data_IF_873448215244
#
_entry.id   IF_873448215244
#
_cell.length_a   1.000
_cell.length_b   1.000
_cell.length_c   1.000
_cell.angle_alpha   90.00
_cell.angle_beta   90.00
_cell.angle_gamma   90.00
#
_symmetry.space_group_name_H-M   'P 1'
#
loop_
_entity.id
_entity.type
_entity.pdbx_description
1 polymer ?
#
# COMPACT_ATOMS: atom_id res chain seq x y z
N UNK A 1 -43.04 -70.18 14.03
CA UNK A 1 -43.40 -70.09 15.80
C UNK A 1 -41.91 -69.81 16.20
N UNK A 2 -41.54 -68.01 16.56
CA UNK A 2 -40.37 -67.79 16.91
C UNK A 2 -41.05 -67.08 18.13
N UNK A 3 -40.65 -67.35 19.58
CA UNK A 3 -40.89 -66.67 20.84
C UNK A 3 -39.82 -65.32 21.19
N UNK A 4 -40.72 -64.39 21.04
CA UNK A 4 -40.13 -62.60 21.53
C UNK A 4 -39.73 -62.76 23.02
N UNK A 5 -38.71 -62.61 23.41
CA UNK A 5 -37.81 -62.42 24.53
C UNK A 5 -37.87 -61.15 24.75
N UNK A 6 -38.74 -60.22 25.57
CA UNK A 6 -38.84 -58.73 25.64
C UNK A 6 -37.57 -58.69 27.03
N UNK A 7 -36.31 -58.13 27.10
CA UNK A 7 -35.76 -57.51 28.29
C UNK A 7 -36.25 -56.11 28.44
N UNK A 8 -36.72 -56.04 29.74
CA UNK A 8 -37.35 -54.97 30.40
C UNK A 8 -36.01 -53.97 31.00
N UNK A 9 -35.48 -52.82 30.56
CA UNK A 9 -34.15 -52.73 31.19
C UNK A 9 -34.44 -51.48 32.02
N UNK A 10 -34.69 -51.23 33.62
CA UNK A 10 -34.60 -50.42 34.43
C UNK A 10 -33.93 -49.03 34.01
N UNK A 11 -35.03 -47.77 34.35
CA UNK A 11 -34.74 -46.81 34.84
C UNK A 11 -34.36 -46.00 35.67
N UNK A 12 -32.65 -45.66 35.95
CA UNK A 12 -32.55 -44.75 37.15
C UNK A 12 -31.59 -43.46 36.38
N UNK A 13 -32.53 -42.50 36.33
CA UNK A 13 -32.77 -41.62 37.45
C UNK A 13 -31.71 -40.67 37.86
N UNK A 14 -30.87 -40.04 36.91
CA UNK A 14 -30.16 -39.07 37.43
C UNK A 14 -30.90 -37.45 36.99
N UNK A 15 -31.09 -36.41 38.10
CA UNK A 15 -31.63 -35.44 38.28
C UNK A 15 -30.33 -34.55 37.97
N UNK A 16 -30.20 -33.45 36.82
CA UNK A 16 -29.70 -32.85 36.12
C UNK A 16 -30.34 -31.66 36.71
N UNK A 17 -29.91 -30.62 37.40
CA UNK A 17 -30.62 -29.48 37.56
C UNK A 17 -30.15 -28.78 36.58
N UNK A 18 -31.18 -28.21 35.84
CA UNK A 18 -31.10 -27.06 34.56
C UNK A 18 -31.19 -25.87 35.01
N UNK A 19 -30.65 -24.88 34.85
CA UNK A 19 -30.26 -23.64 35.17
C UNK A 19 -31.09 -23.29 33.87
N UNK A 20 -32.26 -23.13 34.03
CA UNK A 20 -32.95 -22.36 32.59
C UNK A 20 -33.00 -21.01 32.65
N UNK A 21 -31.39 -20.32 32.23
CA UNK A 21 -32.18 -18.85 31.65
C UNK A 21 -31.99 -18.64 30.15
N UNK A 22 -33.02 -18.54 29.68
CA UNK A 22 -33.83 -18.21 28.68
C UNK A 22 -33.11 -16.73 28.51
N UNK A 23 -31.91 -16.65 27.86
CA UNK A 23 -31.10 -15.24 27.14
C UNK A 23 -31.53 -15.25 25.54
N UNK A 24 -32.15 -14.06 25.33
CA UNK A 24 -32.34 -14.05 23.85
C UNK A 24 -31.09 -13.71 23.02
N UNK A 25 -30.30 -14.02 21.96
CA UNK A 25 -29.21 -14.26 20.75
C UNK A 25 -29.92 -12.58 20.64
N UNK A 26 -29.15 -11.47 20.93
CA UNK A 26 -28.95 -10.47 20.70
C UNK A 26 -27.01 -10.50 19.97
N UNK A 27 -26.98 -11.03 18.72
CA UNK A 27 -25.74 -10.40 17.86
C UNK A 27 -24.98 -9.48 18.78
N UNK A 28 -25.01 -8.92 19.66
CA UNK A 28 -24.24 -7.35 20.39
C UNK A 28 -22.58 -7.65 19.95
N UNK A 29 -21.67 -6.31 19.41
CA UNK A 29 -20.73 -6.28 19.42
C UNK A 29 -20.29 -6.80 20.85
N UNK A 30 -19.49 -7.60 21.62
CA UNK A 30 -19.33 -7.59 22.83
C UNK A 30 -19.36 -8.78 23.67
N UNK A 31 -19.27 -9.40 22.94
CA UNK A 31 -19.76 -11.17 23.75
C UNK A 31 -18.22 -11.38 25.00
N UNK A 32 -19.04 -11.28 26.28
CA UNK A 32 -17.83 -11.80 27.16
C UNK A 32 -17.98 -13.50 27.50
N UNK A 33 -16.89 -13.49 27.30
CA UNK A 33 -16.29 -14.74 27.02
C UNK A 33 -16.35 -15.32 28.44
N UNK A 34 -16.68 -16.33 29.12
CA UNK A 34 -16.90 -16.67 30.71
C UNK A 34 -16.01 -17.22 30.93
N UNK A 35 -15.53 -17.61 32.39
CA UNK A 35 -14.12 -17.94 33.00
C UNK A 35 -14.61 -19.45 32.60
N UNK A 36 -13.58 -19.93 31.92
CA UNK A 36 -13.09 -21.57 31.61
C UNK A 36 -14.05 -22.02 30.10
N UNK A 37 -14.29 -21.08 29.67
CA UNK A 37 -15.14 -21.34 28.01
C UNK A 37 -13.31 -21.77 27.48
N UNK A 38 -14.25 -23.16 26.54
CA UNK A 38 -13.03 -23.52 25.74
C UNK A 38 -12.95 -22.13 24.44
N UNK A 39 -14.10 -21.37 24.31
CA UNK A 39 -13.69 -20.39 23.00
C UNK A 39 -13.05 -19.71 23.82
N UNK A 40 -11.89 -18.96 25.06
CA UNK A 40 -10.80 -17.95 24.84
C UNK A 40 -9.57 -18.56 24.08
N UNK A 41 -9.74 -20.23 23.89
CA UNK A 41 -8.48 -20.24 23.61
C UNK A 41 -8.57 -21.37 22.15
N UNK A 42 -9.88 -20.05 21.58
CA UNK A 42 -10.55 -20.92 19.86
C UNK A 42 -9.72 -20.55 18.87
N UNK A 43 -9.15 -19.30 18.98
CA UNK A 43 -8.35 -18.64 17.48
C UNK A 43 -6.81 -18.42 17.76
N UNK A 44 -6.31 -18.90 16.66
CA UNK A 44 -4.60 -18.13 17.12
C UNK A 44 -4.53 -16.55 16.79
N UNK A 45 -3.84 -16.04 17.05
CA UNK A 45 -3.03 -14.84 16.90
C UNK A 45 -2.05 -14.23 15.97
N UNK A 46 -2.48 -14.31 15.07
CA UNK A 46 -1.21 -14.15 13.83
C UNK A 46 -0.68 -12.91 14.07
N UNK A 47 -1.14 -11.70 14.78
CA UNK A 47 -0.54 -10.06 14.26
C UNK A 47 0.19 -10.01 15.47
N UNK A 48 1.08 -8.73 15.23
CA UNK A 48 2.69 -8.79 16.43
C UNK A 48 1.41 -6.58 17.00
N UNK A 49 0.43 -7.18 16.75
CA UNK A 49 -0.57 -5.81 17.70
C UNK A 49 -0.46 -5.92 18.85
N UNK A 50 -0.88 -5.60 19.55
CA UNK A 50 -1.40 -5.78 21.29
C UNK A 50 -2.67 -6.02 21.08
N UNK A 51 -3.47 -7.00 21.90
CA UNK A 51 -4.70 -7.76 21.96
C UNK A 51 -5.23 -6.66 22.94
N UNK A 52 -6.31 -6.67 22.80
CA UNK A 52 -7.45 -5.50 23.25
C UNK A 52 -8.11 -6.36 24.29
N UNK A 53 -8.24 -7.70 24.66
CA UNK A 53 -8.54 -8.78 25.58
C UNK A 53 -8.42 -8.04 26.71
N UNK A 54 -9.40 -7.77 27.77
CA UNK A 54 -9.45 -7.53 28.93
C UNK A 54 -10.48 -8.16 30.31
N UNK A 55 -10.07 -8.50 31.16
CA UNK A 55 -10.59 -9.29 32.43
C UNK A 55 -11.61 -8.10 32.94
N UNK A 56 -12.74 -8.62 32.59
CA UNK A 56 -14.32 -7.37 33.27
C UNK A 56 -14.22 -7.92 34.87
N UNK A 57 -14.94 -7.52 35.85
CA UNK A 57 -15.14 -7.64 36.90
C UNK A 57 -16.79 -8.08 36.63
N UNK A 58 -17.25 -9.34 37.62
CA UNK A 58 -18.63 -9.02 37.92
C UNK A 58 -19.55 -7.89 38.17
N UNK A 59 -21.03 -8.40 37.63
CA UNK A 59 -22.15 -7.50 37.53
C UNK A 59 -22.01 -6.95 39.30
N UNK A 60 -21.63 -7.51 40.57
CA UNK A 60 -21.85 -7.45 41.52
C UNK A 60 -20.97 -6.67 42.61
N UNK A 61 -19.70 -6.55 41.46
CA UNK A 61 -18.31 -5.77 42.15
C UNK A 61 -17.75 -6.72 42.78
N UNK A 62 -18.04 -7.87 42.89
CA UNK A 62 -16.92 -9.00 43.27
C UNK A 62 -16.17 -9.72 42.50
N UNK A 63 -15.11 -9.38 42.88
CA UNK A 63 -13.88 -9.74 42.30
C UNK A 63 -13.36 -11.32 42.23
N UNK A 64 -13.66 -11.75 40.62
CA UNK A 64 -13.29 -13.34 40.09
C UNK A 64 -11.96 -13.57 40.03
N UNK A 65 -11.57 -14.19 41.17
CA UNK A 65 -9.90 -14.57 40.61
C UNK A 65 -10.07 -15.60 39.87
N UNK A 66 -10.36 -15.88 38.51
CA UNK A 66 -10.16 -16.57 37.66
C UNK A 66 -9.13 -16.25 37.08
N UNK A 67 -8.43 -16.97 36.27
CA UNK A 67 -7.07 -16.93 35.35
C UNK A 67 -7.99 -17.27 34.24
N UNK A 68 -7.61 -16.28 33.17
CA UNK A 68 -8.69 -16.25 31.99
C UNK A 68 -7.67 -16.74 31.08
N UNK A 69 -6.44 -16.25 30.88
CA UNK A 69 -5.03 -17.10 29.87
C UNK A 69 -3.98 -15.44 30.44
N UNK A 70 -3.52 -15.59 28.96
CA UNK A 70 -2.20 -14.60 28.98
C UNK A 70 -2.56 -14.31 27.39
N UNK A 71 -2.10 -12.90 27.29
CA UNK A 71 -2.31 -11.83 26.11
C UNK A 71 -1.47 -10.98 25.64
N UNK A 72 -0.76 -11.13 24.38
CA UNK A 72 0.11 -10.03 23.84
C UNK A 72 -0.44 -8.69 24.13
N UNK A 73 0.72 -8.25 24.69
CA UNK A 73 0.47 -6.53 25.15
C UNK A 73 0.91 -5.24 24.14
N UNK A 74 1.59 -5.92 23.14
CA UNK A 74 2.70 -5.44 22.12
C UNK A 74 3.90 -5.52 22.30
N UNK A 75 4.77 -6.02 23.20
CA UNK A 75 5.97 -5.75 23.93
C UNK A 75 6.42 -7.27 25.07
N UNK A 76 4.93 -7.88 25.63
CA UNK A 76 5.49 -8.79 26.44
C UNK A 76 4.23 -9.85 26.81
N UNK A 77 4.11 -11.13 26.67
CA UNK A 77 2.79 -11.84 27.47
C UNK A 77 2.55 -11.62 28.78
N UNK A 78 1.21 -11.37 29.11
CA UNK A 78 0.31 -10.58 30.12
C UNK A 78 -0.27 -11.82 30.44
N UNK A 79 -0.51 -12.08 32.04
CA UNK A 79 -1.98 -12.53 32.31
C UNK A 79 -2.82 -11.76 32.83
N UNK A 80 -3.97 -12.12 32.37
CA UNK A 80 -5.17 -11.81 32.56
C UNK A 80 -6.37 -12.30 33.65
N UNK A 81 -6.84 -11.62 34.33
CA UNK A 81 -7.71 -12.65 35.35
C UNK A 81 -8.91 -11.56 35.32
N UNK A 82 -10.12 -12.10 35.71
CA UNK A 82 -11.29 -11.41 35.75
C UNK A 82 -12.47 -12.16 35.76
N UNK A 83 -13.96 -12.12 35.35
CA UNK A 83 -15.09 -13.12 35.72
C UNK A 83 -15.33 -13.55 34.45
N UNK A 84 -15.09 -12.29 33.65
CA UNK A 84 -14.75 -12.93 31.89
C UNK A 84 -13.70 -12.01 30.96
N UNK A 85 -14.16 -12.35 30.08
CA UNK A 85 -12.85 -11.39 29.09
C UNK A 85 -13.75 -10.52 28.15
N UNK A 86 -13.54 -9.37 28.10
CA UNK A 86 -14.01 -8.36 27.21
C UNK A 86 -13.15 -7.77 25.94
N UNK A 87 -13.58 -7.84 24.81
CA UNK A 87 -12.72 -7.39 23.84
C UNK A 87 -12.31 -8.36 22.24
N UNK A 88 -12.43 -7.78 21.18
CA UNK A 88 -12.17 -8.78 20.29
C UNK A 88 -11.08 -10.13 20.27
N UNK A 89 -9.99 -9.67 21.45
CA UNK A 89 -9.10 -10.54 20.91
C UNK A 89 -9.62 -11.59 22.33
N UNK A 90 -10.97 -11.43 22.87
CA UNK A 90 -10.88 -12.75 23.66
C UNK A 90 -10.86 -14.13 23.49
N UNK A 91 -11.12 -14.26 22.33
CA UNK A 91 -11.22 -15.83 21.89
C UNK A 91 -9.41 -16.25 21.45
N UNK A 92 -8.17 -15.52 21.59
CA UNK A 92 -7.18 -15.35 20.76
C UNK A 92 -6.79 -15.49 22.31
N UNK A 93 -6.73 -16.09 23.19
CA UNK A 93 -5.69 -16.20 24.74
C UNK A 93 -5.13 -17.68 24.61
N UNK A 94 -3.87 -17.47 25.20
CA UNK A 94 -3.19 -18.76 24.99
C UNK A 94 -3.80 -19.11 26.63
N UNK A 95 -3.44 -20.17 27.12
CA UNK A 95 -3.52 -20.83 28.36
C UNK A 95 -2.21 -21.22 29.17
N UNK A 96 -1.05 -21.09 28.17
CA UNK A 96 0.26 -20.86 29.33
C UNK A 96 1.05 -19.98 28.68
N UNK A 97 1.61 -18.86 29.52
CA UNK A 97 2.77 -18.22 29.21
C UNK A 97 3.66 -18.67 28.29
N UNK A 98 3.88 -19.88 27.97
CA UNK A 98 4.67 -20.32 27.05
C UNK A 98 4.15 -20.33 25.27
N UNK A 99 3.21 -20.42 25.50
CA UNK A 99 2.61 -21.15 24.46
C UNK A 99 2.26 -19.38 23.99
N UNK A 100 2.03 -18.48 25.00
CA UNK A 100 2.10 -17.06 24.49
C UNK A 100 2.98 -16.52 23.83
N UNK A 101 4.29 -16.72 24.40
CA UNK A 101 5.48 -16.19 24.19
C UNK A 101 6.19 -17.19 23.03
N UNK A 102 6.00 -18.16 22.69
CA UNK A 102 6.17 -18.97 21.36
C UNK A 102 5.46 -18.45 19.99
N UNK A 103 4.35 -18.20 20.40
CA UNK A 103 3.10 -17.35 19.17
C UNK A 103 4.05 -16.52 18.81
N UNK A 104 4.48 -15.36 19.65
CA UNK A 104 4.73 -14.15 20.33
C UNK A 104 6.53 -14.00 19.67
N UNK A 105 7.56 -14.91 19.67
CA UNK A 105 8.60 -15.26 19.46
C UNK A 105 9.32 -14.09 18.16
N UNK A 106 8.28 -14.07 17.17
CA UNK A 106 8.43 -13.24 16.23
C UNK A 106 7.74 -11.72 16.43
N UNK A 107 7.59 -11.67 17.35
CA UNK A 107 7.23 -9.74 17.88
C UNK A 107 7.86 -9.28 18.80
N UNK A 108 8.59 -9.80 19.54
CA UNK A 108 9.71 -9.19 20.75
C UNK A 108 11.24 -8.63 20.33
N UNK A 109 10.50 -7.50 19.83
CA UNK A 109 11.61 -6.24 19.81
C UNK A 109 12.63 -6.24 19.32
N UNK A 110 13.22 -7.28 18.69
CA UNK A 110 14.14 -7.67 18.11
C UNK A 110 14.36 -8.36 16.83
N UNK A 111 13.61 -7.91 15.96
CA UNK A 111 12.77 -8.88 14.69
C UNK A 111 13.70 -8.61 13.88
N UNK A 112 14.43 -7.75 13.62
CA UNK A 112 15.52 -7.24 12.59
C UNK A 112 17.07 -8.02 12.79
N UNK A 113 16.91 -8.96 13.23
CA UNK A 113 18.39 -9.24 13.59
C UNK A 113 18.74 -10.97 12.74
N UNK A 114 20.15 -10.70 12.44
CA UNK A 114 20.85 -11.64 11.32
C UNK A 114 19.80 -13.01 11.03
N UNK A 115 19.65 -13.34 10.23
CA UNK A 115 18.47 -14.33 9.65
C UNK A 115 17.09 -14.60 10.01
N UNK A 116 16.67 -13.61 10.40
CA UNK A 116 15.31 -13.17 10.61
C UNK A 116 14.01 -13.33 8.77
N UNK A 117 13.70 -14.40 8.83
CA UNK A 117 12.73 -14.03 7.79
C UNK A 117 11.75 -13.02 7.35
N UNK A 118 11.34 -11.89 8.78
CA UNK A 118 11.21 -10.69 8.22
C UNK A 118 11.66 -9.56 8.20
N UNK A 119 13.49 -9.80 7.71
CA UNK A 119 14.45 -9.00 6.91
C UNK A 119 13.49 -9.26 5.59
N UNK A 120 13.24 -10.07 4.62
CA UNK A 120 12.68 -10.26 3.68
C UNK A 120 11.05 -10.34 3.26
N UNK A 121 10.44 -9.02 3.05
CA UNK A 121 9.54 -8.79 1.74
C UNK A 121 9.93 -9.14 0.51
N UNK A 122 8.94 -9.62 -0.23
CA UNK A 122 8.82 -9.84 -1.67
C UNK A 122 8.27 -8.68 -2.35
N UNK A 123 8.02 -7.48 -2.12
CA UNK A 123 7.48 -5.97 -1.99
C UNK A 123 7.99 -5.31 -1.76
N UNK A 124 8.48 -4.74 -2.75
CA UNK A 124 9.19 -3.52 -2.53
C UNK A 124 9.56 -3.16 -4.40
N UNK A 125 9.35 -2.05 -5.04
CA UNK A 125 9.47 -1.78 -6.54
C UNK A 125 9.05 -0.22 -6.22
N UNK A 126 9.61 0.65 -5.26
CA UNK A 126 10.08 1.85 -5.67
C UNK A 126 11.32 2.31 -6.30
N UNK A 127 11.79 3.26 -6.96
CA UNK A 127 13.04 3.24 -7.40
C UNK A 127 13.49 4.27 -6.15
N UNK A 128 12.85 4.99 -5.37
CA UNK A 128 13.45 5.74 -4.14
C UNK A 128 14.26 4.70 -3.14
N UNK A 129 15.70 5.33 -2.85
CA UNK A 129 16.58 4.70 -1.71
C UNK A 129 16.00 4.41 -0.49
N UNK A 130 15.66 3.04 -0.12
CA UNK A 130 15.24 2.28 1.08
C UNK A 130 15.89 2.84 2.05
N UNK A 131 15.72 3.46 3.20
CA UNK A 131 15.51 4.04 4.94
C UNK A 131 15.62 2.17 5.14
N UNK A 132 16.83 1.64 5.45
CA UNK A 132 17.18 0.70 6.01
C UNK A 132 18.77 0.70 6.10
N UNK A 133 19.59 0.66 7.05
CA UNK A 133 20.66 0.95 7.89
C UNK A 133 21.08 -0.37 8.79
N UNK A 134 22.08 -0.93 8.16
CA UNK A 134 22.83 -1.69 9.70
C UNK A 134 23.04 -0.95 10.25
N UNK A 135 22.78 -1.62 11.97
CA UNK A 135 23.03 -1.06 13.18
C UNK A 135 23.93 -2.20 14.41
N UNK A 136 24.20 -1.67 15.46
CA UNK A 136 24.65 -2.37 16.11
C UNK A 136 26.26 -2.54 16.44
N UNK A 137 26.80 -2.77 17.15
CA UNK A 137 28.19 -3.41 17.20
C UNK A 137 29.09 -4.65 17.70
N UNK A 138 29.90 -4.71 16.75
CA UNK A 138 30.42 -6.23 16.84
C UNK A 138 29.84 -7.56 16.01
N UNK A 139 29.07 -7.50 15.21
CA UNK A 139 28.25 -8.43 14.06
C UNK A 139 28.62 -8.75 12.80
N UNK A 140 29.43 -9.67 12.43
CA UNK A 140 29.84 -9.60 11.06
C UNK A 140 28.57 -10.07 10.30
N UNK A 141 26.98 -9.85 10.19
CA UNK A 141 26.02 -10.84 9.42
C UNK A 141 25.42 -9.87 8.54
N UNK A 142 25.17 -10.63 7.20
CA UNK A 142 24.52 -10.06 5.94
C UNK A 142 23.08 -10.12 6.81
N UNK A 143 22.44 -8.79 6.75
CA UNK A 143 20.87 -8.65 7.32
C UNK A 143 20.25 -8.82 5.63
N UNK A 144 20.90 -8.50 4.77
CA UNK A 144 20.50 -8.60 3.20
C UNK A 144 20.81 -7.41 2.28
N UNK A 145 20.22 -7.05 1.16
CA UNK A 145 20.67 -6.19 0.42
C UNK A 145 19.26 -4.94 0.86
N UNK A 146 19.74 -4.01 0.41
CA UNK A 146 18.73 -2.88 0.54
C UNK A 146 19.04 -2.13 -1.37
N UNK A 147 18.25 -1.22 -1.81
CA UNK A 147 18.09 -0.34 -2.95
C UNK A 147 18.60 1.15 -2.34
N UNK A 148 19.52 1.29 -2.67
CA UNK A 148 20.44 2.88 -2.43
C UNK A 148 20.25 3.83 -3.36
N UNK A 149 18.93 3.83 -4.02
CA UNK A 149 18.43 4.15 -5.25
C UNK A 149 19.13 4.33 -6.81
N UNK A 150 20.11 3.74 -6.45
CA UNK A 150 21.26 3.57 -7.62
C UNK A 150 21.59 2.01 -7.95
N UNK A 151 21.90 1.14 -6.94
CA UNK A 151 22.32 -0.22 -6.92
C UNK A 151 21.92 -0.88 -5.41
N UNK A 152 21.66 -1.84 -5.38
CA UNK A 152 21.89 -3.16 -4.57
C UNK A 152 22.85 -2.90 -3.61
N UNK A 153 22.84 -2.63 -2.36
CA UNK A 153 23.97 -2.62 -1.28
C UNK A 153 23.78 -3.45 -0.55
N UNK A 154 24.87 -4.24 -0.08
CA UNK A 154 24.76 -5.47 0.97
C UNK A 154 25.23 -4.48 2.15
N UNK A 155 23.86 -4.99 3.23
CA UNK A 155 23.74 -4.25 4.56
C UNK A 155 24.17 -5.49 5.28
N UNK A 156 25.14 -5.15 6.39
CA UNK A 156 25.67 -6.05 6.99
C UNK A 156 25.88 -5.02 8.81
N UNK A 157 25.37 -5.86 9.88
CA UNK A 157 25.49 -5.29 11.02
C UNK A 157 24.09 -6.38 11.92
N UNK A 158 24.47 -6.20 13.34
CA UNK A 158 23.45 -6.83 14.20
C UNK A 158 21.77 -6.50 14.33
N UNK A 159 21.66 -5.59 13.31
CA UNK A 159 20.31 -4.81 13.53
C UNK A 159 19.53 -3.99 12.47
N UNK A 160 18.94 -4.04 11.81
CA UNK A 160 18.52 -3.34 10.68
C UNK A 160 17.62 -1.99 11.42
N UNK A 161 18.06 -0.73 11.15
CA UNK A 161 17.20 0.51 11.47
C UNK A 161 16.59 1.32 10.43
N UNK A 162 15.70 1.95 9.97
CA UNK A 162 14.67 2.15 9.42
C UNK A 162 13.61 1.71 8.90
N UNK A 163 12.70 2.12 8.01
CA UNK A 163 11.34 2.27 7.67
C UNK A 163 11.12 0.48 6.78
N UNK A 164 12.37 0.30 5.88
CA UNK A 164 12.55 -0.33 5.17
C UNK A 164 13.48 -1.61 5.84
N UNK A 165 13.26 -1.87 6.72
CA UNK A 165 14.19 -3.18 7.09
C UNK A 165 13.78 -4.15 6.79
N UNK A 166 11.98 -4.65 6.99
CA UNK A 166 11.38 -5.40 6.33
C UNK A 166 11.35 -5.96 5.15
N UNK A 167 12.04 -4.43 4.33
CA UNK A 167 11.90 -5.04 2.35
C UNK A 167 13.29 -5.23 1.79
N UNK A 168 14.10 -5.90 2.87
CA UNK A 168 15.48 -6.51 2.28
C UNK A 168 15.24 -7.11 1.61
N UNK A 169 16.09 -7.89 0.65
CA UNK A 169 16.26 -9.37 -0.53
C UNK A 169 17.31 -10.09 0.33
N UNK A 170 17.03 -10.96 0.09
CA UNK A 170 18.14 -12.00 0.41
C UNK A 170 19.40 -12.67 -0.31
N UNK A 171 19.40 -11.72 -1.58
CA UNK A 171 19.98 -12.04 -2.69
C UNK A 171 20.11 -10.92 -3.38
N UNK A 172 21.38 -10.18 -3.83
CA UNK A 172 21.83 -8.96 -4.59
C UNK A 172 20.81 -9.20 -6.04
N UNK A 173 20.91 -10.41 -6.38
CA UNK A 173 20.40 -10.57 -7.65
C UNK A 173 18.57 -10.07 -7.42
N UNK A 174 17.93 -11.21 -6.63
CA UNK A 174 16.58 -10.36 -6.30
C UNK A 174 16.21 -9.29 -6.10
N UNK A 175 17.33 -8.36 -5.50
CA UNK A 175 17.05 -6.93 -5.23
C UNK A 175 17.50 -5.92 -6.42
N UNK A 176 18.33 -6.50 -7.85
CA UNK A 176 18.57 -6.09 -8.66
C UNK A 176 17.53 -6.54 -9.30
N UNK A 177 16.78 -7.38 -9.42
CA UNK A 177 15.57 -8.03 -10.31
C UNK A 177 14.21 -7.38 -10.05
N UNK A 178 14.03 -7.04 -8.37
CA UNK A 178 13.12 -6.20 -8.22
C UNK A 178 13.20 -4.49 -8.22
N UNK A 179 14.49 -3.98 -8.63
CA UNK A 179 14.78 -3.06 -8.73
C UNK A 179 15.44 -2.95 -10.30
N UNK A 180 15.06 -3.74 -11.60
CA UNK A 180 15.10 -3.68 -12.70
C UNK A 180 15.14 -2.81 -13.31
N UNK A 181 13.68 -2.20 -13.67
CA UNK A 181 12.79 -1.37 -14.05
C UNK A 181 13.27 0.34 -13.22
N UNK A 182 14.11 0.50 -12.40
CA UNK A 182 14.83 1.28 -11.61
C UNK A 182 16.08 1.68 -11.81
N UNK A 183 16.72 1.21 -13.12
CA UNK A 183 17.74 0.70 -13.99
C UNK A 183 18.80 2.28 -13.04
N UNK A 184 19.98 1.63 -12.65
CA UNK A 184 20.88 2.77 -12.79
C UNK A 184 20.67 3.49 -13.74
N UNK A 185 20.38 4.57 -14.05
CA UNK A 185 20.57 5.51 -14.86
C UNK A 185 21.99 6.34 -14.86
N UNK A 186 23.26 5.07 -15.06
CA UNK A 186 24.37 6.09 -15.61
C UNK A 186 23.57 6.93 -16.89
N UNK A 187 24.32 8.23 -16.70
CA UNK A 187 23.76 9.48 -17.20
C UNK A 187 23.98 9.03 -18.88
N UNK A 188 23.19 8.71 -19.52
CA UNK A 188 23.28 8.46 -21.29
C UNK A 188 24.07 9.62 -21.64
N UNK A 189 25.21 9.38 -21.92
CA UNK A 189 26.60 10.29 -22.74
C UNK A 189 25.74 10.56 -23.98
N UNK A 190 25.61 12.12 -24.19
CA UNK A 190 25.91 12.40 -25.39
C UNK A 190 26.44 11.90 -26.23
N UNK A 191 25.48 11.36 -28.01
CA UNK A 191 25.83 10.31 -28.88
C UNK A 191 25.94 9.02 -28.79
N UNK A 192 25.01 8.78 -27.54
CA UNK A 192 24.76 7.07 -27.68
C UNK A 192 23.80 6.73 -28.28
N UNK A 193 23.60 5.83 -28.59
CA UNK A 193 22.71 5.08 -29.71
C UNK A 193 21.45 4.73 -28.50
N UNK A 194 22.09 4.38 -28.13
CA UNK A 194 21.21 4.02 -26.51
C UNK A 194 20.16 5.40 -25.84
N UNK A 195 20.34 6.68 -26.28
CA UNK A 195 19.32 7.55 -26.04
C UNK A 195 17.97 7.61 -27.14
N UNK A 196 17.91 7.17 -27.60
CA UNK A 196 17.15 6.62 -29.74
C UNK A 196 16.82 5.31 -29.41
N UNK A 197 16.81 4.43 -28.38
CA UNK A 197 16.55 2.49 -28.54
C UNK A 197 15.43 2.21 -28.10
N UNK A 198 14.81 3.08 -27.71
CA UNK A 198 13.13 2.88 -27.43
C UNK A 198 12.04 3.87 -27.74
N UNK A 199 10.83 3.40 -28.38
CA UNK A 199 9.96 4.17 -28.38
C UNK A 199 9.07 4.72 -27.32
N UNK A 200 8.53 5.80 -27.41
CA UNK A 200 7.62 6.54 -26.05
C UNK A 200 6.00 6.56 -26.58
N UNK A 201 5.60 5.55 -25.94
CA UNK A 201 4.01 5.81 -26.52
C UNK A 201 2.91 6.44 -25.32
N UNK A 202 3.21 7.10 -24.34
CA UNK A 202 2.94 7.49 -23.08
C UNK A 202 2.36 9.04 -23.58
N UNK A 203 1.56 9.90 -23.13
CA UNK A 203 1.09 11.01 -23.46
C UNK A 203 1.58 11.85 -22.58
N UNK A 204 2.16 11.47 -21.56
CA UNK A 204 2.97 11.84 -20.00
C UNK A 204 3.84 12.83 -20.72
N UNK A 205 4.01 13.45 -19.88
CA UNK A 205 5.88 14.30 -19.78
C UNK A 205 6.94 13.16 -19.73
N UNK A 206 7.81 13.39 -20.34
CA UNK A 206 9.09 12.07 -20.67
C UNK A 206 9.57 12.68 -19.14
N UNK A 207 10.24 11.70 -18.74
CA UNK A 207 10.93 11.95 -17.61
C UNK A 207 12.61 11.95 -17.71
N UNK A 208 12.93 12.47 -18.82
CA UNK A 208 14.50 12.85 -19.50
C UNK A 208 14.59 14.59 -18.97
N UNK A 209 15.58 14.78 -18.43
CA UNK A 209 16.57 15.95 -17.71
C UNK A 209 17.98 15.63 -18.55
N UNK A 210 18.46 16.80 -19.12
CA UNK A 210 19.64 17.03 -19.69
C UNK A 210 20.68 17.80 -18.22
N UNK A 211 21.57 17.10 -18.02
CA UNK A 211 22.90 17.50 -16.68
C UNK A 211 24.15 17.50 -17.12
N UNK A 212 24.55 18.24 -16.81
CA UNK A 212 26.39 18.87 -16.45
C UNK A 212 26.97 18.02 -15.69
N UNK A 213 28.14 17.19 -16.52
CA UNK A 213 29.49 17.03 -15.54
C UNK A 213 29.63 17.70 -14.35
N UNK A 214 30.50 17.14 -13.86
CA UNK A 214 30.73 17.15 -12.25
C UNK A 214 32.15 18.39 -12.24
N UNK A 215 32.52 18.32 -13.59
CA UNK A 215 33.35 19.31 -13.76
C UNK A 215 33.25 20.81 -13.97
N UNK A 216 32.05 20.86 -14.59
CA UNK A 216 31.44 22.23 -14.52
C UNK A 216 31.46 22.51 -16.04
N UNK A 217 32.64 22.11 -16.89
CA UNK A 217 32.87 22.24 -18.32
C UNK A 217 31.53 22.05 -19.09
N UNK A 218 31.23 23.01 -19.03
CA UNK A 218 29.66 22.66 -19.72
C UNK A 218 29.64 22.47 -21.15
N UNK A 219 29.34 20.89 -21.33
CA UNK A 219 29.06 20.44 -22.65
C UNK A 219 28.21 20.60 -23.22
N UNK A 220 28.37 21.68 -24.60
CA UNK A 220 26.71 21.64 -25.26
C UNK A 220 26.63 20.69 -26.18
N UNK A 221 26.24 19.49 -25.73
CA UNK A 221 25.70 18.27 -26.96
C UNK A 221 24.09 18.72 -27.04
N UNK A 222 24.00 18.10 -28.25
CA UNK A 222 22.48 18.25 -28.72
C UNK A 222 22.20 16.51 -28.07
N UNK A 223 21.34 16.12 -27.23
CA UNK A 223 21.05 14.99 -27.13
C UNK A 223 19.43 13.95 -27.67
N UNK A 224 18.93 15.26 -27.86
CA UNK A 224 17.46 14.73 -28.61
C UNK A 224 16.75 15.79 -28.22
N UNK A 225 15.19 15.16 -28.60
CA UNK A 225 13.89 16.21 -28.27
C UNK A 225 13.05 15.11 -27.45
N UNK A 226 12.24 15.55 -26.24
CA UNK A 226 11.47 15.07 -24.97
C UNK A 226 10.41 15.27 -25.06
N UNK A 227 9.58 15.22 -24.54
CA UNK A 227 8.32 15.36 -24.83
C UNK A 227 7.71 15.59 -23.33
N UNK A 228 7.17 16.79 -23.33
CA UNK A 228 6.91 17.55 -21.95
C UNK A 228 5.85 17.72 -21.57
N UNK A 229 4.66 16.72 -22.08
CA UNK A 229 2.96 17.08 -21.95
C UNK A 229 2.64 17.87 -22.96
N UNK A 230 3.22 18.89 -23.66
CA UNK A 230 2.27 20.19 -24.29
C UNK A 230 3.10 20.06 -25.38
N UNK A 231 4.69 20.06 -25.87
CA UNK A 231 5.06 20.23 -26.81
C UNK A 231 6.58 19.33 -26.57
N UNK A 232 7.34 19.24 -28.09
CA UNK A 232 8.54 18.55 -28.03
C UNK A 232 9.69 19.89 -27.43
N UNK A 233 10.26 19.70 -26.54
CA UNK A 233 11.43 20.18 -26.18
C UNK A 233 12.89 19.66 -26.81
N UNK A 234 13.97 20.87 -27.14
CA UNK A 234 15.22 19.94 -27.02
C UNK A 234 15.82 19.92 -25.95
N UNK A 235 16.71 18.72 -25.51
CA UNK A 235 17.40 18.61 -24.54
C UNK A 235 18.54 18.96 -25.28
N UNK A 236 19.91 19.44 -24.96
CA UNK A 236 21.00 19.97 -24.86
C UNK A 236 21.98 19.94 -23.27
N UNK A 237 22.98 19.02 -23.41
CA UNK A 237 23.87 19.04 -21.95
C UNK A 237 25.20 17.88 -22.25
N UNK A 238 25.63 17.75 -21.09
CA UNK A 238 26.48 16.34 -21.41
C UNK A 238 25.70 15.16 -21.28
N UNK A 239 24.89 15.03 -20.58
CA UNK A 239 23.95 13.67 -20.61
C UNK A 239 22.67 13.77 -20.25
N UNK A 240 21.89 12.73 -20.45
CA UNK A 240 20.18 12.76 -19.74
C UNK A 240 20.64 11.69 -18.61
N UNK A 241 19.52 12.15 -17.61
CA UNK A 241 18.92 11.37 -16.59
C UNK A 241 17.82 11.36 -16.37
N UNK A 242 17.22 9.89 -15.61
CA UNK A 242 15.55 10.17 -15.88
C UNK A 242 15.60 8.53 -16.53
N UNK A 243 13.84 8.47 -16.71
CA UNK A 243 13.78 6.75 -16.87
C UNK A 243 13.29 6.63 -18.74
N UNK A 244 13.05 8.15 -18.88
CA UNK A 244 13.25 8.32 -20.60
C UNK A 244 14.01 8.88 -21.39
N UNK A 245 15.39 9.00 -20.56
CA UNK A 245 16.56 9.05 -21.67
C UNK A 245 16.55 8.42 -22.52
N UNK A 246 16.22 6.55 -22.99
CA UNK A 246 16.44 6.07 -24.21
C UNK A 246 15.08 5.75 -25.05
N UNK A 247 14.27 6.90 -24.58
CA UNK A 247 13.24 7.08 -25.31
C UNK A 247 13.09 8.44 -26.26
N UNK A 248 14.43 9.44 -26.11
CA UNK A 248 14.55 10.80 -27.02
C UNK A 248 14.16 10.72 -28.48
N UNK A 249 13.45 11.16 -28.99
CA UNK A 249 13.78 11.54 -30.99
C UNK A 249 14.86 12.06 -31.20
N UNK A 250 15.32 11.96 -32.77
CA UNK A 250 16.70 12.63 -33.39
C UNK A 250 16.10 13.87 -33.94
N UNK A 251 15.13 14.26 -34.28
CA UNK A 251 14.11 15.13 -34.63
C UNK A 251 13.26 15.67 -34.29
N UNK A 252 12.37 16.82 -34.16
CA UNK A 252 11.76 17.87 -33.49
C UNK A 252 10.01 17.38 -34.13
N UNK A 253 10.07 16.94 -35.28
CA UNK A 253 9.48 16.23 -36.46
C UNK A 253 8.57 14.77 -36.17
N UNK A 254 9.88 13.91 -35.38
CA UNK A 254 9.62 12.81 -35.03
C UNK A 254 9.17 12.54 -33.92
N UNK A 255 9.33 13.30 -32.41
CA UNK A 255 8.65 13.52 -31.96
C UNK A 255 7.55 13.84 -31.34
N UNK A 256 6.82 14.62 -32.93
CA UNK A 256 5.55 15.59 -32.62
C UNK A 256 5.34 14.46 -33.45
N UNK A 257 5.11 13.85 -34.08
CA UNK A 257 4.21 12.74 -34.94
C UNK A 257 4.80 11.53 -34.05
N UNK A 258 5.46 11.20 -33.06
CA UNK A 258 5.43 10.10 -32.33
C UNK A 258 3.86 10.56 -31.03
N UNK A 259 3.63 11.74 -31.15
CA UNK A 259 2.90 12.86 -30.00
C UNK A 259 1.52 13.59 -30.62
N UNK A 260 1.35 12.88 -32.03
CA UNK A 260 0.49 13.55 -32.81
C UNK A 260 -0.85 12.68 -32.18
N UNK A 261 -1.12 11.78 -31.48
CA UNK A 261 -2.29 11.83 -30.42
C UNK A 261 -2.38 12.38 -29.55
N UNK A 262 -1.62 12.84 -28.66
CA UNK A 262 -1.35 13.48 -27.95
C UNK A 262 -1.72 14.73 -27.69
N UNK A 263 -1.21 16.29 -28.64
CA UNK A 263 -1.85 16.80 -29.22
C UNK A 263 -3.13 16.89 -29.41
N UNK A 264 -3.85 16.09 -29.60
CA UNK A 264 -5.48 15.96 -29.79
C UNK A 264 -5.97 15.69 -28.41
N UNK A 265 -4.96 14.76 -27.15
CA UNK A 265 -5.83 14.57 -26.12
C UNK A 265 -5.67 15.68 -25.22
N UNK A 266 -4.91 16.49 -25.43
CA UNK A 266 -4.28 17.61 -24.74
C UNK A 266 -5.40 18.76 -24.86
N UNK A 267 -6.61 18.56 -24.98
CA UNK A 267 -7.74 19.09 -25.46
C UNK A 267 -8.30 20.08 -24.75
N UNK A 268 -7.29 21.22 -24.40
CA UNK A 268 -7.80 22.37 -23.44
C UNK A 268 -9.36 22.61 -23.88
N UNK A 269 -10.24 22.32 -23.19
CA UNK A 269 -12.20 22.42 -23.19
C UNK A 269 -12.26 23.50 -22.23
N UNK A 270 -13.08 24.62 -23.48
CA UNK A 270 -13.46 25.80 -22.37
C UNK A 270 -14.30 25.30 -21.46
N UNK A 271 -14.75 25.92 -20.55
CA UNK A 271 -16.09 26.34 -20.41
C UNK A 271 -17.56 26.14 -20.88
N UNK A 272 -18.18 25.52 -20.93
CA UNK A 272 -19.62 25.29 -21.45
C UNK A 272 -18.78 24.25 -22.76
N UNK A 273 -18.44 23.98 -23.45
CA UNK A 273 -17.65 23.00 -24.42
C UNK A 273 -18.77 21.32 -24.40
N UNK A 274 -19.57 21.50 -25.09
CA UNK A 274 -20.63 20.22 -24.85
C UNK A 274 -19.32 19.08 -24.85
N UNK A 275 -18.28 18.81 -24.92
CA UNK A 275 -17.47 17.81 -25.14
C UNK A 275 -16.57 17.75 -23.97
N UNK A 276 -16.78 18.38 -22.84
CA UNK A 276 -16.35 18.34 -21.69
C UNK A 276 -16.95 16.62 -21.23
N UNK A 277 -18.34 16.17 -21.58
CA UNK A 277 -18.92 15.55 -20.80
C UNK A 277 -19.60 14.63 -21.91
N UNK A 278 -18.07 14.12 -22.97
CA UNK A 278 -18.84 13.68 -24.33
C UNK A 278 -18.37 11.99 -24.03
N UNK A 279 -17.32 11.70 -23.16
CA UNK A 279 -16.90 10.54 -22.76
C UNK A 279 -17.80 9.69 -21.40
N UNK A 280 -17.69 8.56 -20.98
CA UNK A 280 -17.87 8.39 -19.96
C UNK A 280 -16.52 7.75 -18.98
N UNK A 281 -16.18 8.31 -18.06
CA UNK A 281 -15.26 7.43 -17.05
C UNK A 281 -15.56 6.36 -16.23
N UNK A 282 -15.36 5.53 -16.72
CA UNK A 282 -15.46 3.75 -15.08
C UNK A 282 -14.45 3.25 -14.95
N UNK A 283 -12.65 4.00 -14.83
CA UNK A 283 -12.03 3.53 -13.99
C UNK A 283 -12.04 4.17 -12.43
N UNK A 284 -11.25 3.06 -11.68
CA UNK A 284 -11.46 3.58 -10.21
C UNK A 284 -10.11 4.61 -9.85
N UNK A 285 -9.55 4.58 -10.71
CA UNK A 285 -8.08 5.80 -10.80
C UNK A 285 -8.13 6.92 -10.74
N UNK A 286 -7.64 8.09 -10.17
CA UNK A 286 -7.81 8.93 -10.71
C UNK A 286 -8.12 9.46 -11.49
N UNK A 287 -8.86 10.52 -12.24
CA UNK A 287 -8.76 11.14 -13.20
C UNK A 287 -8.34 12.36 -13.19
N UNK A 288 -7.15 12.44 -14.76
CA UNK A 288 -6.16 13.44 -15.22
C UNK A 288 -6.95 14.57 -15.31
N UNK A 289 -7.73 15.19 -14.79
CA UNK A 289 -8.41 16.60 -15.24
C UNK A 289 -8.16 17.67 -14.44
N UNK A 290 -7.41 18.32 -14.51
CA UNK A 290 -7.16 19.83 -13.75
C UNK A 290 -8.07 21.11 -14.29
N UNK A 291 -8.37 21.96 -13.33
CA UNK A 291 -9.15 23.48 -13.98
C UNK A 291 -7.88 24.41 -13.74
N UNK A 292 -7.70 25.01 -15.03
CA UNK A 292 -6.94 26.44 -15.08
C UNK A 292 -7.15 27.44 -15.37
N UNK A 293 -6.85 28.63 -15.16
CA UNK A 293 -7.30 29.76 -15.74
C UNK A 293 -6.43 30.01 -16.84
N UNK A 294 -7.40 31.27 -17.72
CA UNK A 294 -7.20 31.71 -18.38
C UNK A 294 -5.78 32.73 -18.73
N UNK A 295 -4.88 32.47 -19.96
CA UNK A 295 -3.56 33.35 -20.04
C UNK A 295 -3.59 34.63 -19.55
N UNK A 296 -4.75 35.19 -19.95
CA UNK A 296 -4.90 36.58 -19.57
C UNK A 296 -4.89 36.83 -17.78
N UNK A 297 -4.84 36.02 -16.84
CA UNK A 297 -4.75 35.96 -15.43
C UNK A 297 -6.46 36.45 -14.82
N UNK A 298 -7.45 36.44 -16.14
CA UNK A 298 -8.70 36.83 -15.59
C UNK A 298 -9.45 35.81 -15.19
N UNK A 299 -10.27 36.13 -13.70
CA UNK A 299 -10.31 34.73 -12.76
C UNK A 299 -11.93 34.32 -13.85
N UNK A 300 -11.89 32.80 -14.31
CA UNK A 300 -13.06 32.55 -14.97
C UNK A 300 -13.99 31.74 -13.33
N UNK A 301 -15.20 32.56 -13.16
CA UNK A 301 -15.96 31.23 -12.21
C UNK A 301 -16.87 30.80 -13.38
N UNK A 302 -16.34 29.52 -13.80
CA UNK A 302 -17.61 28.46 -14.09
C UNK A 302 -17.26 26.89 -13.91
N UNK A 303 -18.09 26.74 -13.30
CA UNK A 303 -18.67 25.07 -13.39
C UNK A 303 -18.16 24.39 -14.84
N UNK A 304 -16.89 23.60 -14.66
CA UNK A 304 -16.11 22.81 -15.77
C UNK A 304 -16.96 21.57 -15.53
N UNK A 305 -17.80 20.78 -14.32
CA UNK A 305 -18.00 19.69 -14.28
C UNK A 305 -17.50 18.67 -12.60
N UNK A 306 -17.89 17.52 -12.90
CA UNK A 306 -17.23 16.94 -11.86
C UNK A 306 -16.23 15.61 -11.96
N UNK A 307 -14.97 15.62 -11.37
CA UNK A 307 -13.88 14.81 -11.44
C UNK A 307 -13.52 13.50 -10.59
N UNK A 308 -13.27 12.19 -10.78
CA UNK A 308 -13.32 11.50 -9.40
C UNK A 308 -11.40 11.59 -9.20
N UNK A 309 -10.90 12.21 -8.19
CA UNK A 309 -9.75 11.80 -7.13
C UNK A 309 -9.23 10.82 -7.19
N UNK A 310 -9.98 9.55 -7.42
CA UNK A 310 -9.77 8.23 -6.41
C UNK A 310 -10.42 8.08 -5.23
N UNK A 311 -10.85 8.88 -4.71
CA UNK A 311 -11.66 9.12 -3.34
C UNK A 311 -13.39 8.90 -3.71
N UNK A 312 -13.57 10.58 -4.15
CA UNK A 312 -14.70 11.32 -3.79
C UNK A 312 -14.51 11.78 -5.48
N UNK A 313 -16.13 12.56 -5.99
CA UNK A 313 -16.33 13.33 -6.72
C UNK A 313 -15.78 14.68 -6.43
N UNK A 314 -15.04 15.62 -7.21
CA UNK A 314 -14.67 16.82 -6.89
C UNK A 314 -15.29 17.62 -7.87
N UNK A 315 -15.76 18.89 -7.70
CA UNK A 315 -16.14 19.68 -8.54
C UNK A 315 -14.98 20.74 -9.22
N UNK A 316 -14.59 20.73 -10.74
CA UNK A 316 -13.65 21.52 -11.47
C UNK A 316 -14.59 23.05 -11.58
N UNK A 317 -13.49 23.65 -11.24
CA UNK A 317 -13.95 25.09 -11.44
C UNK A 317 -12.71 26.13 -11.61
N UNK A 318 -13.24 26.60 -13.44
CA UNK A 318 -12.12 27.75 -13.71
C UNK A 318 -12.37 27.99 -15.52
N UNK A 319 -11.42 28.46 -16.14
CA UNK A 319 -11.54 28.49 -17.37
C UNK A 319 -11.92 28.08 -18.50
N UNK A 320 -10.91 26.83 -18.27
CA UNK A 320 -10.64 25.57 -18.78
C UNK A 320 -10.51 24.23 -18.51
N UNK A 321 -10.38 23.35 -18.68
CA UNK A 321 -10.08 21.82 -17.91
C UNK A 321 -8.95 21.49 -19.17
N UNK A 322 -7.92 20.80 -18.00
CA UNK A 322 -6.34 20.38 -18.61
C UNK A 322 -6.56 18.80 -18.64
N UNK A 323 -5.91 17.78 -19.13
CA UNK A 323 -5.30 16.72 -18.92
C UNK A 323 -6.39 15.96 -19.81
N UNK A 324 -5.86 14.64 -19.97
CA UNK A 324 -6.29 13.20 -20.70
C UNK A 324 -8.18 13.23 -20.10
N UNK A 325 -8.15 13.54 -18.78
CA UNK A 325 -9.82 13.05 -18.73
C UNK A 325 -10.92 14.20 -18.58
N UNK A 326 -10.69 15.07 -19.35
CA UNK A 326 -11.28 16.45 -19.20
C UNK A 326 -12.62 16.23 -20.12
N UNK A 327 -12.80 15.22 -21.11
CA UNK A 327 -13.72 14.89 -22.27
C UNK A 327 -14.82 13.80 -21.09
N UNK A 328 -14.23 13.53 -20.29
CA UNK A 328 -15.26 12.55 -19.05
C UNK A 328 -15.70 13.19 -17.86
N UNK A 329 -15.66 14.42 -17.77
CA UNK A 329 -16.38 15.05 -16.37
C UNK A 329 -17.35 14.94 -16.86
N UNK A 330 -18.62 14.45 -15.62
CA UNK A 330 -19.74 14.89 -15.25
C UNK A 330 -19.87 15.52 -14.98
N UNK A 331 -21.58 15.98 -15.47
CA UNK A 331 -22.59 17.12 -15.43
C UNK A 331 -22.60 17.33 -14.16
N UNK A 332 -22.69 16.63 -13.63
CA UNK A 332 -23.21 16.43 -11.55
C UNK A 332 -22.73 15.58 -10.92
N UNK A 333 -22.87 15.68 -9.51
CA UNK A 333 -21.83 15.01 -9.00
C UNK A 333 -22.41 13.19 -8.43
N UNK A 334 -24.11 13.68 -8.98
CA UNK A 334 -24.30 12.54 -8.63
C UNK A 334 -24.31 10.87 -9.90
N UNK A 335 -23.82 11.95 -11.14
CA UNK A 335 -23.71 11.00 -12.57
C UNK A 335 -22.12 10.38 -11.75
N UNK A 336 -21.31 11.24 -11.52
CA UNK A 336 -19.89 10.79 -11.52
C UNK A 336 -19.66 9.61 -9.93
N UNK A 337 -20.61 10.20 -8.48
CA UNK A 337 -20.79 9.02 -8.01
C UNK A 337 -21.16 7.63 -8.19
N UNK A 338 -22.32 7.68 -9.45
CA UNK A 338 -22.67 6.66 -9.98
C UNK A 338 -21.52 5.75 -10.77
N UNK A 339 -21.12 6.58 -11.68
CA UNK A 339 -19.70 5.82 -12.21
C UNK A 339 -18.88 5.60 -11.69
N UNK A 340 -18.28 5.87 -10.39
CA UNK A 340 -17.72 5.39 -9.39
C UNK A 340 -18.11 4.43 -8.40
N UNK A 341 -19.97 3.82 -8.34
CA UNK A 341 -20.13 3.39 -7.10
C UNK A 341 -19.50 1.93 -6.83
N UNK A 342 -18.66 1.20 -7.90
CA UNK A 342 -18.20 0.04 -8.17
C UNK A 342 -16.66 0.53 -7.18
N UNK A 343 -15.96 1.95 -6.82
CA UNK A 343 -14.94 2.47 -6.18
C UNK A 343 -15.11 2.82 -4.53
N UNK A 344 -16.18 2.85 -4.26
CA UNK A 344 -16.73 3.02 -2.65
C UNK A 344 -16.72 2.30 -2.10
#
# INVERSE_FOLDING_TARGET
>A
MKTTTTLVLGLMGLLAAACGGNAQQGTDPGETIQCGSAELFSATHDACGAMDAEGVAGEDGITCRCHLGFKWNGAACDAIGGCACAGDDCGKLTETLEECEQSHTACNGSDFQCGSPRLFSSSHASCESMDAKGAGPGCRCVLGYAWNGTACEMLSNCECEGADCDKLTQSQEECEQAHASCGATTPRQCGSMELYAARHDVCGAMDATAVSDETGLGCYCFLGFAWNGTACVSLANCACEGADCDKLTQTEEQCEQAHAACAEASSTFACGSAKLYAAQHDACTAMDAKAVPDDTGSSCFCLLGFAWNGTACEGLSDCACHGADCDKLAETVEQCEQAHAACL
#
